data_IF_790683309898
#
_entry.id   IF_790683309898
#
_cell.length_a   1.000
_cell.length_b   1.000
_cell.length_c   1.000
_cell.angle_alpha   90.00
_cell.angle_beta   90.00
_cell.angle_gamma   90.00
#
_symmetry.space_group_name_H-M   'P 1'
#
loop_
_entity.id
_entity.type
_entity.pdbx_description
1 polymer ?
#
# COMPACT_ATOMS: atom_id res chain seq x y z
N UNK A 1 -39.66 10.36 -35.21
CA UNK A 1 -40.87 10.77 -33.91
C UNK A 1 -40.25 10.43 -32.82
N UNK A 2 -39.71 11.46 -32.37
CA UNK A 2 -39.40 11.38 -30.35
C UNK A 2 -40.62 11.44 -29.67
N UNK A 3 -40.70 10.70 -28.83
CA UNK A 3 -41.61 9.92 -27.42
C UNK A 3 -40.72 10.97 -26.22
N UNK A 4 -41.03 11.74 -26.15
CA UNK A 4 -40.98 12.82 -24.88
C UNK A 4 -41.45 11.95 -23.88
N UNK A 5 -40.71 11.05 -22.19
CA UNK A 5 -41.07 10.99 -21.17
C UNK A 5 -41.26 11.93 -20.30
N UNK A 6 -42.70 12.32 -20.40
CA UNK A 6 -42.71 13.00 -19.34
C UNK A 6 -42.55 12.63 -17.81
N UNK A 7 -41.77 12.27 -17.00
CA UNK A 7 -42.24 11.88 -16.12
C UNK A 7 -42.57 12.79 -15.07
N UNK A 8 -43.79 11.77 -14.62
CA UNK A 8 -44.54 12.33 -13.30
C UNK A 8 -43.96 12.29 -12.07
N UNK A 9 -44.38 13.44 -10.88
CA UNK A 9 -43.68 13.07 -9.84
C UNK A 9 -44.69 12.08 -9.20
N UNK A 10 -44.41 11.42 -8.40
CA UNK A 10 -44.85 10.24 -7.74
C UNK A 10 -45.35 11.58 -6.58
N UNK A 11 -46.92 11.51 -6.58
CA UNK A 11 -47.72 12.38 -5.45
C UNK A 11 -47.72 11.94 -4.65
N UNK A 12 -47.32 11.03 -2.94
CA UNK A 12 -46.77 10.77 -2.15
C UNK A 12 -48.93 10.97 -1.15
N UNK A 13 -49.37 10.44 -0.71
CA UNK A 13 -51.06 10.72 -0.05
C UNK A 13 -50.10 11.68 1.14
N UNK A 14 -50.97 12.18 1.54
CA UNK A 14 -51.18 12.67 2.73
C UNK A 14 -50.55 13.73 3.71
N UNK A 15 -50.38 15.07 2.91
CA UNK A 15 -49.75 16.28 3.90
C UNK A 15 -51.25 17.53 3.18
N UNK A 16 -51.67 17.47 4.54
CA UNK A 16 -52.71 18.74 4.30
C UNK A 16 -51.65 19.55 4.12
N UNK A 17 -51.87 21.42 3.41
CA UNK A 17 -51.29 22.02 2.60
C UNK A 17 -50.95 23.01 4.41
N UNK A 18 -51.55 22.89 5.14
CA UNK A 18 -51.38 23.74 6.36
C UNK A 18 -50.21 22.86 7.60
N UNK A 19 -50.23 21.47 7.82
CA UNK A 19 -50.16 21.09 8.35
C UNK A 19 -48.41 21.50 8.62
N UNK A 20 -47.72 22.00 9.58
CA UNK A 20 -45.98 21.62 9.63
C UNK A 20 -45.42 20.36 9.65
N UNK A 21 -44.00 20.68 8.20
CA UNK A 21 -43.38 19.01 8.27
C UNK A 21 -42.79 18.67 9.54
N UNK A 22 -43.11 17.06 9.62
CA UNK A 22 -42.68 16.53 10.72
C UNK A 22 -41.61 15.60 10.22
N UNK A 23 -40.85 15.01 10.95
CA UNK A 23 -39.27 14.16 10.45
C UNK A 23 -39.88 12.97 10.83
N UNK A 24 -39.75 12.20 9.68
CA UNK A 24 -40.14 10.97 9.49
C UNK A 24 -39.85 9.53 10.82
N UNK A 25 -38.45 10.41 11.25
CA UNK A 25 -38.01 9.43 12.13
C UNK A 25 -38.58 9.53 13.88
N UNK A 26 -39.06 11.23 13.76
CA UNK A 26 -39.76 11.62 15.02
C UNK A 26 -40.92 12.49 14.63
N UNK A 27 -41.99 11.64 14.32
CA UNK A 27 -43.52 11.86 13.87
C UNK A 27 -43.61 13.48 15.33
N UNK A 28 -43.65 13.12 16.48
CA UNK A 28 -43.81 14.01 17.18
C UNK A 28 -42.79 15.90 17.12
N UNK A 29 -41.52 15.82 15.67
CA UNK A 29 -41.26 16.69 16.00
C UNK A 29 -41.04 17.67 14.56
N UNK A 30 -41.38 19.00 14.49
CA UNK A 30 -41.36 19.88 13.34
C UNK A 30 -39.96 19.34 12.65
N UNK A 31 -39.97 19.34 10.96
CA UNK A 31 -38.77 19.65 10.87
C UNK A 31 -38.61 20.45 9.23
N UNK A 32 -38.63 21.78 9.14
CA UNK A 32 -38.42 22.35 8.18
C UNK A 32 -37.36 22.22 6.82
N UNK A 33 -35.94 21.87 7.70
CA UNK A 33 -35.30 21.69 6.73
C UNK A 33 -35.08 20.31 6.14
N UNK A 34 -34.91 20.20 5.00
CA UNK A 34 -35.08 19.18 3.90
C UNK A 34 -33.43 18.36 3.73
N UNK A 35 -33.44 17.15 3.38
CA UNK A 35 -32.64 16.57 3.31
C UNK A 35 -32.39 16.45 1.83
N UNK A 36 -30.82 17.06 1.29
CA UNK A 36 -30.94 17.85 -0.39
C UNK A 36 -30.46 16.10 -1.33
N UNK A 37 -30.90 14.79 -0.48
CA UNK A 37 -30.85 13.76 -1.49
C UNK A 37 -32.15 13.09 -1.75
N UNK A 38 -32.59 13.35 -0.65
CA UNK A 38 -34.38 12.47 -0.96
C UNK A 38 -35.68 13.32 -0.56
N UNK A 39 -35.08 14.59 -0.36
CA UNK A 39 -35.92 16.10 0.43
C UNK A 39 -36.93 15.46 1.59
N UNK A 40 -36.75 14.00 2.02
CA UNK A 40 -37.68 14.26 3.38
C UNK A 40 -37.05 15.65 4.86
N UNK A 41 -38.16 15.64 5.46
CA UNK A 41 -37.61 16.74 6.42
C UNK A 41 -37.38 16.19 7.37
N UNK A 42 -35.78 16.42 8.17
CA UNK A 42 -34.94 15.98 9.12
C UNK A 42 -34.96 16.82 10.34
N UNK A 43 -35.32 16.11 11.46
CA UNK A 43 -34.89 17.67 12.49
C UNK A 43 -33.93 17.62 13.11
N UNK A 44 -33.08 18.33 13.90
CA UNK A 44 -31.80 18.74 13.94
C UNK A 44 -30.74 17.45 14.08
N UNK A 45 -32.07 16.27 14.95
CA UNK A 45 -31.21 15.34 15.39
C UNK A 45 -31.08 14.03 14.17
N UNK A 46 -31.68 14.31 13.29
CA UNK A 46 -31.37 13.44 12.14
C UNK A 46 -30.76 14.42 11.25
N UNK A 47 -30.30 15.36 10.83
CA UNK A 47 -29.44 16.36 10.50
C UNK A 47 -27.79 15.41 10.42
N UNK A 48 -27.38 15.26 9.26
CA UNK A 48 -26.11 14.98 9.18
C UNK A 48 -25.37 16.00 7.89
N UNK A 49 -24.34 17.10 8.07
CA UNK A 49 -23.76 17.79 7.59
C UNK A 49 -23.30 16.80 6.47
N UNK A 50 -23.24 17.84 4.93
CA UNK A 50 -22.70 17.02 3.92
C UNK A 50 -22.19 18.15 3.02
N UNK A 51 -21.06 18.44 2.30
CA UNK A 51 -20.40 19.24 1.11
C UNK A 51 -21.31 19.79 0.96
N UNK A 52 -22.78 19.64 0.64
CA UNK A 52 -23.41 20.19 0.30
C UNK A 52 -24.80 20.20 0.93
N UNK A 53 -24.96 21.08 1.86
CA UNK A 53 -26.22 21.25 2.48
C UNK A 53 -26.38 20.55 4.01
N UNK A 54 -27.25 19.42 4.07
CA UNK A 54 -27.89 18.85 5.33
C UNK A 54 -28.10 17.19 4.34
N UNK A 55 -27.76 15.79 4.78
CA UNK A 55 -28.45 14.86 4.72
C UNK A 55 -29.33 14.44 5.79
N UNK A 56 -30.30 13.74 5.40
CA UNK A 56 -30.93 12.83 6.13
C UNK A 56 -30.00 11.20 6.91
N UNK A 57 -30.14 11.44 8.26
CA UNK A 57 -29.62 9.78 8.66
C UNK A 57 -29.09 8.60 7.90
N UNK A 58 -30.43 8.50 6.87
CA UNK A 58 -30.54 7.30 6.04
C UNK A 58 -29.50 7.25 5.35
N UNK A 59 -29.79 8.53 4.36
CA UNK A 59 -29.01 9.17 2.99
C UNK A 59 -27.63 9.14 3.70
N UNK A 60 -27.33 9.24 4.54
CA UNK A 60 -25.76 9.52 4.56
C UNK A 60 -25.43 7.98 5.46
N UNK A 61 -26.01 7.05 5.83
CA UNK A 61 -25.82 5.57 5.99
C UNK A 61 -25.26 5.10 4.74
N UNK A 62 -26.61 5.44 3.79
CA UNK A 62 -26.10 4.75 2.54
C UNK A 62 -25.18 5.08 1.42
N UNK A 63 -24.92 6.73 2.04
CA UNK A 63 -24.05 7.30 1.18
C UNK A 63 -22.60 6.63 1.76
N UNK A 64 -22.64 6.36 3.24
CA UNK A 64 -21.33 5.53 3.58
C UNK A 64 -20.94 4.38 3.52
N UNK A 65 -21.94 3.60 3.07
CA UNK A 65 -22.33 1.67 3.13
C UNK A 65 -21.39 2.02 1.55
N UNK A 66 -22.28 2.61 0.80
CA UNK A 66 -21.67 2.92 -0.94
C UNK A 66 -19.91 3.19 -1.23
N UNK A 67 -20.00 4.14 0.04
CA UNK A 67 -18.26 4.25 -0.12
C UNK A 67 -17.02 3.04 0.14
N UNK A 68 -17.76 2.22 1.43
CA UNK A 68 -17.31 0.84 1.57
C UNK A 68 -17.14 -0.13 0.43
N UNK A 69 -17.59 0.26 -0.70
CA UNK A 69 -17.12 -0.41 -2.19
C UNK A 69 -16.55 0.17 -3.14
N UNK A 70 -16.05 1.35 -3.00
CA UNK A 70 -15.50 2.27 -3.90
C UNK A 70 -14.06 1.45 -3.81
N UNK A 71 -13.88 0.99 -4.96
CA UNK A 71 -12.30 0.54 -5.68
C UNK A 71 -11.13 1.56 -5.88
N UNK A 72 -10.09 1.67 -5.65
CA UNK A 72 -8.82 2.43 -6.04
C UNK A 72 -8.92 2.52 -7.40
N UNK A 73 -8.21 3.13 -8.16
CA UNK A 73 -7.64 2.74 -9.40
C UNK A 73 -7.38 1.68 -10.05
N UNK A 74 -6.63 1.06 -9.29
CA UNK A 74 -5.89 -0.53 -9.41
C UNK A 74 -6.52 -1.35 -9.07
N UNK A 75 -7.89 -1.00 -8.60
CA UNK A 75 -8.48 -2.17 -8.75
C UNK A 75 -8.88 -3.12 -6.97
N UNK A 76 -7.61 -2.46 -5.72
CA UNK A 76 -7.79 -2.19 -4.56
C UNK A 76 -9.31 -2.17 -3.63
N UNK A 77 -9.47 -1.88 -2.47
CA UNK A 77 -10.39 -1.59 -1.76
C UNK A 77 -9.46 0.19 -1.74
N UNK A 78 -10.57 0.96 -1.99
CA UNK A 78 -9.85 2.65 -1.86
C UNK A 78 -10.29 2.91 0.08
N UNK A 79 -8.85 2.99 0.56
CA UNK A 79 -8.30 3.13 1.95
C UNK A 79 -8.21 4.47 2.45
N UNK A 80 -8.59 5.72 3.18
CA UNK A 80 -7.75 7.05 3.43
C UNK A 80 -7.04 6.40 4.35
N UNK A 81 -6.60 5.61 4.90
CA UNK A 81 -5.31 5.81 5.56
C UNK A 81 -4.56 4.35 5.59
N UNK A 82 -3.45 5.07 5.56
CA UNK A 82 -2.40 4.23 5.28
C UNK A 82 -1.89 2.81 6.38
N UNK A 83 -3.00 2.27 6.76
CA UNK A 83 -2.06 1.81 7.95
C UNK A 83 -1.18 0.33 8.30
N UNK A 84 -1.12 0.03 6.90
CA UNK A 84 0.31 -1.08 6.76
C UNK A 84 1.41 0.02 6.75
N UNK A 85 1.39 0.31 5.83
CA UNK A 85 2.84 1.67 6.54
C UNK A 85 3.20 2.14 7.73
N UNK A 86 2.02 2.71 8.46
CA UNK A 86 1.92 2.80 10.09
C UNK A 86 2.23 1.34 10.37
N UNK A 87 1.91 0.19 9.96
CA UNK A 87 2.02 -1.09 11.11
C UNK A 87 3.62 -1.22 10.59
N UNK A 88 4.11 -0.95 9.68
CA UNK A 88 5.46 -1.38 8.78
C UNK A 88 6.34 -0.49 10.08
N UNK A 89 6.41 1.06 9.77
CA UNK A 89 7.30 1.83 10.68
C UNK A 89 7.25 2.03 12.01
N UNK A 90 5.43 1.11 12.09
CA UNK A 90 6.16 0.77 14.02
C UNK A 90 6.12 -0.50 14.31
N UNK A 91 6.42 -1.68 13.54
CA UNK A 91 7.41 -2.88 13.36
C UNK A 91 8.74 -2.18 13.51
N UNK A 92 9.47 -1.89 12.70
CA UNK A 92 10.89 -1.47 12.00
C UNK A 92 11.14 -0.62 13.41
N UNK A 93 10.99 0.24 14.06
CA UNK A 93 11.06 0.95 15.07
C UNK A 93 11.20 0.03 16.63
N UNK A 94 10.09 -0.72 16.85
CA UNK A 94 9.76 -1.64 18.07
C UNK A 94 11.59 -2.73 17.71
N UNK A 95 11.37 -2.99 16.63
CA UNK A 95 12.28 -4.23 16.12
C UNK A 95 14.03 -3.90 16.60
N UNK A 96 14.14 -2.17 16.27
CA UNK A 96 15.08 -1.84 16.40
C UNK A 96 15.75 -1.24 17.81
N UNK A 97 14.71 -0.74 18.32
CA UNK A 97 14.85 -0.71 20.16
C UNK A 97 15.59 -2.11 20.40
N UNK A 98 14.68 -2.90 20.12
CA UNK A 98 14.58 -4.63 20.45
C UNK A 98 15.97 -5.16 20.07
N UNK A 99 16.78 -4.30 18.94
CA UNK A 99 18.13 -4.68 18.68
C UNK A 99 18.41 -3.98 19.61
N UNK A 100 18.74 -2.92 20.19
CA UNK A 100 19.90 -1.99 21.38
C UNK A 100 19.56 -2.66 22.86
N UNK A 101 18.27 -3.08 22.69
CA UNK A 101 18.33 -4.03 24.14
C UNK A 101 19.08 -5.18 24.17
N UNK A 102 19.14 -5.93 22.84
CA UNK A 102 19.63 -7.25 22.90
C UNK A 102 20.44 -7.63 21.50
N UNK A 103 21.80 -6.99 21.25
CA UNK A 103 22.16 -7.20 20.30
C UNK A 103 22.79 -8.54 19.55
N UNK A 104 22.06 -9.44 19.76
CA UNK A 104 22.04 -10.79 19.28
C UNK A 104 21.08 -10.99 18.48
N UNK A 105 20.12 -10.42 18.50
CA UNK A 105 18.74 -10.45 17.72
C UNK A 105 18.93 -9.67 16.69
N UNK A 106 19.96 -8.92 16.26
CA UNK A 106 20.06 -8.33 14.87
C UNK A 106 21.18 -9.57 14.61
N UNK A 107 22.05 -10.19 14.79
CA UNK A 107 22.79 -11.20 14.21
C UNK A 107 21.95 -12.44 14.06
N UNK A 108 20.67 -12.67 14.37
CA UNK A 108 19.87 -13.92 14.43
C UNK A 108 19.35 -13.45 12.94
N UNK A 109 18.69 -12.31 12.90
CA UNK A 109 17.63 -11.50 11.75
C UNK A 109 18.30 -11.31 10.51
N UNK A 110 19.77 -10.82 10.68
CA UNK A 110 20.08 -10.31 9.73
C UNK A 110 20.62 -10.97 8.35
N UNK A 111 19.89 -10.73 7.00
CA UNK A 111 20.21 -11.48 5.77
C UNK A 111 21.94 -11.56 6.10
N UNK A 112 22.16 -12.94 5.95
CA UNK A 112 23.65 -13.77 5.46
C UNK A 112 24.03 -14.67 4.70
N UNK A 113 24.12 -14.32 3.04
CA UNK A 113 24.24 -15.48 2.28
C UNK A 113 24.25 -17.00 2.75
N UNK A 114 25.65 -17.28 3.33
CA UNK A 114 26.23 -18.29 4.16
C UNK A 114 25.18 -18.89 4.65
N UNK A 115 24.19 -18.40 5.45
CA UNK A 115 23.03 -19.14 6.15
C UNK A 115 21.91 -18.85 5.26
N UNK A 116 21.51 -18.28 4.47
CA UNK A 116 20.28 -18.31 3.61
C UNK A 116 19.78 -19.92 3.60
N UNK A 117 20.85 -20.79 2.86
CA UNK A 117 19.47 -22.23 3.21
C UNK A 117 19.16 -22.99 4.25
N UNK A 118 19.73 -22.64 5.52
CA UNK A 118 19.58 -23.34 6.60
C UNK A 118 18.55 -22.40 7.65
N UNK A 119 18.37 -21.12 6.95
CA UNK A 119 17.50 -20.06 7.94
C UNK A 119 17.02 -19.09 6.95
N UNK A 120 15.88 -19.49 6.17
CA UNK A 120 14.69 -18.99 5.38
C UNK A 120 14.17 -17.61 6.08
N UNK A 121 13.74 -17.78 7.29
CA UNK A 121 13.55 -16.26 7.54
C UNK A 121 14.25 -14.91 7.62
N UNK A 122 15.55 -15.33 7.00
CA UNK A 122 16.58 -14.44 6.97
C UNK A 122 16.50 -13.58 6.07
N UNK A 123 15.25 -14.11 5.05
CA UNK A 123 15.09 -13.10 3.67
C UNK A 123 13.97 -12.38 3.83
N UNK A 124 13.32 -11.97 4.92
CA UNK A 124 12.05 -11.29 5.19
C UNK A 124 12.60 -10.48 6.56
N UNK A 125 13.27 -11.19 7.61
CA UNK A 125 13.60 -10.47 8.89
C UNK A 125 14.37 -9.55 8.47
N UNK A 126 15.25 -9.20 7.42
CA UNK A 126 16.07 -8.30 7.52
C UNK A 126 15.80 -7.37 7.16
N UNK A 127 14.28 -7.19 6.55
CA UNK A 127 13.75 -5.54 5.94
C UNK A 127 13.47 -4.84 7.29
N UNK A 128 13.33 -5.41 8.46
CA UNK A 128 13.22 -5.11 9.70
C UNK A 128 13.89 -4.24 10.66
N UNK A 129 15.17 -4.83 10.44
CA UNK A 129 16.58 -4.44 11.14
C UNK A 129 17.14 -3.01 10.69
N UNK A 130 17.68 -2.25 11.20
CA UNK A 130 18.14 -1.14 11.06
C UNK A 130 19.99 -0.98 11.58
N UNK A 131 20.68 -0.78 11.07
CA UNK A 131 22.54 -0.64 11.15
C UNK A 131 22.67 0.66 12.16
N UNK A 132 21.83 1.70 11.97
CA UNK A 132 21.86 2.64 13.06
C UNK A 132 20.50 3.70 12.65
N UNK A 133 20.72 5.14 13.99
CA UNK A 133 19.40 5.60 14.14
C UNK A 133 19.05 6.29 13.04
N UNK A 134 20.18 6.79 12.28
CA UNK A 134 20.20 7.38 10.91
C UNK A 134 19.23 6.93 9.48
N UNK A 135 20.00 5.06 9.91
CA UNK A 135 19.63 4.22 8.66
C UNK A 135 18.09 4.17 8.83
N UNK A 136 17.60 3.42 9.99
CA UNK A 136 16.21 3.96 10.65
C UNK A 136 15.61 4.71 10.25
N UNK A 137 15.78 6.55 10.38
CA UNK A 137 14.70 7.23 9.73
C UNK A 137 15.00 7.81 8.31
N UNK A 138 15.72 7.32 8.11
CA UNK A 138 15.72 7.64 5.96
C UNK A 138 14.81 6.43 5.86
N UNK A 139 14.76 5.54 5.93
CA UNK A 139 13.80 4.10 5.85
C UNK A 139 12.78 4.48 5.97
N UNK A 140 12.41 5.23 8.01
CA UNK A 140 10.98 5.46 7.83
C UNK A 140 10.48 6.35 7.20
N UNK A 141 10.90 7.49 6.87
CA UNK A 141 10.64 8.74 6.39
C UNK A 141 10.18 8.52 4.81
N UNK A 142 11.13 7.74 4.20
CA UNK A 142 10.86 7.40 2.99
C UNK A 142 9.82 6.55 2.69
N UNK A 143 9.48 5.53 3.26
CA UNK A 143 8.64 4.47 3.89
C UNK A 143 6.97 4.95 4.28
N UNK A 144 7.00 6.13 4.77
CA UNK A 144 6.20 7.03 5.15
C UNK A 144 5.75 7.71 3.52
N UNK A 145 6.63 8.59 3.09
CA UNK A 145 6.38 9.08 1.98
C UNK A 145 5.60 8.51 0.77
N UNK A 146 6.09 7.40 0.68
CA UNK A 146 5.82 5.85 -0.36
C UNK A 146 4.44 5.43 -0.14
N UNK A 147 5.03 5.36 1.06
CA UNK A 147 3.47 3.92 1.50
C UNK A 147 2.34 5.44 1.88
N UNK A 148 2.40 6.49 2.12
CA UNK A 148 1.30 7.02 2.07
C UNK A 148 0.47 7.21 0.64
N UNK A 149 1.14 7.54 -0.65
CA UNK A 149 1.26 7.56 -1.71
C UNK A 149 0.38 6.38 -2.33
N UNK A 150 0.94 5.17 -2.26
CA UNK A 150 1.03 4.01 -2.60
C UNK A 150 -0.21 3.08 -2.33
N UNK A 151 -0.20 3.19 -1.07
CA UNK A 151 -1.12 2.13 0.07
C UNK A 151 -2.85 2.17 -0.79
N UNK A 152 -3.26 3.93 -0.44
CA UNK A 152 -4.88 4.14 -1.05
C UNK A 152 -5.01 3.83 -2.63
N UNK A 153 -3.62 4.26 -3.42
CA UNK A 153 -4.17 3.56 -5.17
C UNK A 153 -4.11 1.80 -5.11
N UNK A 154 -3.37 1.47 -4.29
CA UNK A 154 -3.07 -0.30 -4.45
C UNK A 154 -4.02 -0.97 -3.79
N UNK A 155 -4.15 -0.31 -2.62
CA UNK A 155 -5.37 -1.13 -1.14
C UNK A 155 -4.38 -1.60 -0.33
N UNK A 156 -4.56 -2.09 0.64
CA UNK A 156 -3.81 -2.70 1.83
C UNK A 156 -2.84 -4.08 1.24
N UNK A 157 -3.43 -4.65 0.80
CA UNK A 157 -3.41 -6.35 0.71
C UNK A 157 -1.73 -6.12 -0.58
N UNK A 158 -2.03 -5.15 -1.64
CA UNK A 158 -1.41 -5.25 -2.52
C UNK A 158 -0.16 -4.60 -2.42
N UNK A 159 -0.42 -3.60 -1.05
CA UNK A 159 0.70 -3.18 -1.30
C UNK A 159 2.10 -3.62 -0.03
N UNK A 160 1.12 -4.35 0.99
CA UNK A 160 2.00 -5.47 1.67
C UNK A 160 3.02 -6.37 0.92
N UNK A 161 1.94 -6.92 -0.26
CA UNK A 161 2.60 -7.59 -1.17
C UNK A 161 3.95 -6.92 -1.70
N UNK A 162 3.35 -6.13 -2.51
CA UNK A 162 4.28 -4.93 -3.09
C UNK A 162 5.91 -4.47 -1.68
N UNK A 163 5.26 -4.35 -1.16
CA UNK A 163 6.89 -4.41 0.13
C UNK A 163 7.39 -5.41 0.29
N UNK A 164 6.48 -6.69 0.85
CA UNK A 164 7.27 -7.96 1.08
C UNK A 164 8.30 -8.49 -0.17
N UNK A 165 7.17 -8.56 -0.85
CA UNK A 165 7.70 -9.35 -2.39
C UNK A 165 9.28 -8.50 -2.83
N UNK A 166 9.05 -6.91 -2.32
CA UNK A 166 10.27 -6.18 -3.09
C UNK A 166 11.47 -6.41 -2.17
N UNK A 167 11.28 -6.78 -0.61
CA UNK A 167 12.50 -7.43 0.56
C UNK A 167 12.75 -8.15 0.58
N UNK A 168 12.00 -9.67 -0.19
CA UNK A 168 12.66 -10.94 -0.53
C UNK A 168 13.51 -10.62 -1.83
N UNK A 169 12.85 -10.15 -2.54
CA UNK A 169 13.84 -9.94 -4.11
C UNK A 169 15.33 -9.07 -3.70
N UNK A 170 15.42 -7.90 -2.55
CA UNK A 170 16.00 -8.22 -2.41
C UNK A 170 17.35 -8.76 -1.71
N UNK A 171 17.01 -9.67 -0.78
CA UNK A 171 17.48 -10.77 -0.35
C UNK A 171 17.95 -11.69 -1.15
N UNK A 172 17.35 -12.36 -2.48
CA UNK A 172 17.15 -12.58 -3.00
C UNK A 172 18.64 -12.32 -4.27
N UNK A 173 18.48 -11.54 -5.06
CA UNK A 173 19.66 -10.64 -5.63
C UNK A 173 21.00 -10.64 -4.41
N UNK A 174 21.03 -10.37 -3.24
CA UNK A 174 22.42 -10.35 -2.61
C UNK A 174 22.69 -12.30 -2.61
N UNK A 175 21.97 -13.13 -2.27
CA UNK A 175 22.48 -14.56 -2.49
C UNK A 175 23.12 -14.86 -4.03
N UNK A 176 22.40 -14.60 -5.15
CA UNK A 176 22.51 -14.76 -6.21
C UNK A 176 24.00 -14.09 -6.26
N UNK A 177 24.19 -13.02 -5.79
CA UNK A 177 25.55 -12.44 -6.34
C UNK A 177 26.54 -12.50 -5.33
N UNK A 178 26.39 -12.66 -4.05
CA UNK A 178 27.09 -13.08 -3.10
C UNK A 178 28.45 -14.44 -3.41
N UNK A 179 29.41 -14.12 -3.50
CA UNK A 179 30.54 -15.36 -3.93
C UNK A 179 30.85 -16.19 -2.69
N UNK A 180 30.63 -18.03 -2.43
CA UNK A 180 30.96 -18.60 -1.96
C UNK A 180 32.47 -18.32 -1.82
N UNK A 181 33.31 -18.00 -1.90
CA UNK A 181 34.82 -17.58 -2.00
C UNK A 181 35.22 -16.32 -1.68
N UNK A 182 34.68 -15.37 -1.16
CA UNK A 182 34.53 -13.70 -0.73
C UNK A 182 34.08 -13.70 0.38
N UNK A 183 34.80 -12.36 0.87
CA UNK A 183 33.64 -11.93 2.32
C UNK A 183 32.43 -11.59 2.18
N UNK A 184 31.47 -10.93 0.94
CA UNK A 184 30.27 -10.73 0.46
C UNK A 184 29.67 -11.93 1.22
N UNK A 185 30.01 -13.39 1.14
CA UNK A 185 29.35 -14.95 1.29
C UNK A 185 28.74 -14.31 3.40
N UNK A 186 29.94 -13.96 3.74
CA UNK A 186 29.56 -14.43 5.43
C UNK A 186 29.02 -12.43 5.66
N UNK A 187 28.76 -11.39 4.58
CA UNK A 187 28.05 -9.99 5.22
C UNK A 187 27.01 -10.29 5.86
N UNK A 188 26.67 -9.34 6.76
CA UNK A 188 25.74 -9.25 7.27
C UNK A 188 24.57 -8.25 6.50
N UNK A 189 23.71 -8.23 5.79
CA UNK A 189 22.51 -7.03 5.51
C UNK A 189 21.41 -6.71 6.30
N UNK A 190 21.49 -5.56 6.32
CA UNK A 190 20.09 -5.61 7.36
C UNK A 190 19.32 -4.33 6.57
N UNK A 191 18.41 -3.62 6.65
CA UNK A 191 17.78 -2.32 6.19
C UNK A 191 16.30 -3.39 5.23
N UNK A 192 15.29 -1.80 5.23
CA UNK A 192 14.24 -1.77 4.95
C UNK A 192 14.33 -1.48 3.33
N UNK A 193 15.15 -1.06 3.24
CA UNK A 193 15.56 -0.27 1.94
C UNK A 193 15.44 -0.94 0.76
N UNK A 194 16.05 -2.33 0.17
CA UNK A 194 15.18 -2.74 -0.26
C UNK A 194 13.87 -3.11 -0.86
N UNK A 195 12.60 -3.13 -0.02
CA UNK A 195 11.28 -2.94 -0.26
C UNK A 195 11.41 -1.69 -0.50
N UNK A 196 11.50 -0.08 0.11
CA UNK A 196 11.75 0.93 0.07
C UNK A 196 12.34 1.31 -1.80
N UNK A 197 12.88 0.65 -2.04
CA UNK A 197 13.71 0.94 -3.79
C UNK A 197 12.24 0.05 -4.71
N UNK A 198 12.12 -0.68 -3.66
CA UNK A 198 10.39 -1.35 -4.84
C UNK A 198 9.85 -0.82 -4.59
N UNK A 199 8.98 0.66 -3.25
CA UNK A 199 8.06 1.03 -3.32
C UNK A 199 8.56 2.28 -4.49
N UNK A 200 9.65 2.85 -4.53
CA UNK A 200 10.09 3.59 -5.69
C UNK A 200 9.91 3.62 -6.85
N UNK A 201 10.14 2.01 -7.34
CA UNK A 201 10.07 1.69 -8.80
C UNK A 201 8.40 1.55 -9.15
N UNK A 202 7.72 1.11 -7.78
CA UNK A 202 6.08 1.34 -7.96
C UNK A 202 5.76 2.61 -8.36
N UNK A 203 5.99 3.54 -7.43
CA UNK A 203 5.85 4.87 -7.79
C UNK A 203 6.12 5.23 -9.04
N UNK A 204 7.12 5.41 -9.58
CA UNK A 204 7.70 5.17 -11.24
C UNK A 204 6.91 4.58 -12.23
N UNK A 205 6.52 3.30 -11.80
CA UNK A 205 5.95 3.15 -13.13
C UNK A 205 3.86 3.39 -12.90
N UNK A 206 3.42 3.36 -11.77
CA UNK A 206 2.12 4.17 -11.83
C UNK A 206 2.06 5.01 -12.02
N UNK A 207 2.68 6.21 -11.64
CA UNK A 207 2.91 7.55 -12.29
C UNK A 207 2.86 7.68 -14.02
N UNK A 208 3.65 6.69 -14.60
CA UNK A 208 3.75 6.46 -16.31
C UNK A 208 3.18 5.76 -16.69
N UNK A 209 2.02 4.98 -15.96
CA UNK A 209 0.84 4.73 -16.41
C UNK A 209 -0.10 5.36 -16.69
N UNK A 210 -0.22 6.12 -15.25
CA UNK A 210 -1.15 7.63 -15.52
C UNK A 210 -0.54 8.73 -16.45
N UNK A 211 0.47 8.30 -17.33
CA UNK A 211 0.85 10.37 -17.57
C UNK A 211 1.26 10.90 -16.81
N UNK A 212 1.72 11.16 -15.69
CA UNK A 212 2.44 12.18 -15.24
C UNK A 212 3.37 12.25 -15.21
N UNK A 213 4.21 13.10 -14.62
CA UNK A 213 5.52 13.75 -14.71
C UNK A 213 6.58 12.94 -13.89
N UNK A 214 7.69 12.10 -14.09
CA UNK A 214 8.28 10.86 -13.17
C UNK A 214 9.73 11.40 -13.21
N UNK A 215 9.83 12.55 -14.17
CA UNK A 215 11.72 13.23 -13.73
C UNK A 215 12.25 12.92 -12.77
N UNK A 216 11.09 13.77 -11.04
CA UNK A 216 12.18 13.80 -9.89
C UNK A 216 12.15 12.58 -9.36
N UNK A 217 11.30 11.66 -9.54
CA UNK A 217 11.46 9.83 -8.99
C UNK A 217 12.58 9.42 -9.78
N UNK A 218 13.10 9.91 -11.21
CA UNK A 218 14.23 9.22 -11.63
C UNK A 218 15.37 9.57 -11.07
N UNK A 219 15.19 11.04 -10.89
CA UNK A 219 16.54 11.58 -10.34
C UNK A 219 16.60 11.21 -8.90
N UNK A 220 15.93 11.21 -7.59
CA UNK A 220 15.55 10.45 -6.41
C UNK A 220 16.34 8.68 -7.01
N UNK A 221 16.17 8.11 -7.67
CA UNK A 221 16.22 7.08 -7.98
C UNK A 221 17.73 6.70 -8.22
N UNK A 222 18.28 7.64 -9.27
CA UNK A 222 19.76 7.92 -9.77
C UNK A 222 20.36 8.15 -8.64
N UNK A 223 20.05 9.23 -7.95
CA UNK A 223 21.03 9.83 -6.81
C UNK A 223 21.44 8.35 -6.06
N UNK A 224 19.86 7.94 -5.19
CA UNK A 224 20.11 6.85 -4.14
C UNK A 224 20.81 5.75 -4.81
N UNK A 225 20.75 5.24 -6.24
CA UNK A 225 21.57 4.44 -6.51
C UNK A 225 23.03 4.90 -6.58
N UNK A 226 23.45 6.24 -6.77
CA UNK A 226 25.00 6.41 -6.56
C UNK A 226 25.28 6.16 -5.33
N UNK A 227 24.66 7.01 -4.39
CA UNK A 227 25.10 6.47 -3.10
C UNK A 227 24.98 5.26 -2.47
N UNK A 228 24.30 4.14 -2.98
CA UNK A 228 24.45 2.63 -3.32
C UNK A 228 25.63 1.87 -3.71
N UNK A 229 26.48 2.21 -4.71
CA UNK A 229 27.56 2.33 -5.53
C UNK A 229 28.55 2.69 -4.36
N UNK A 230 28.65 4.01 -4.14
CA UNK A 230 29.44 4.68 -3.19
C UNK A 230 29.67 4.60 -1.99
N UNK A 231 28.65 4.68 -1.34
CA UNK A 231 28.79 4.05 0.14
C UNK A 231 29.17 2.86 0.71
N UNK A 232 30.13 3.21 1.55
CA UNK A 232 30.83 1.62 2.06
C UNK A 232 29.62 1.14 3.17
N UNK A 233 29.21 -0.04 2.94
CA UNK A 233 28.53 -0.89 3.91
C UNK A 233 27.07 -0.68 3.51
N UNK A 234 26.94 -0.44 2.20
CA UNK A 234 25.74 -0.12 1.32
C UNK A 234 25.10 -1.71 0.28
N UNK A 235 24.15 -1.90 0.58
CA UNK A 235 23.90 -3.34 -0.44
C UNK A 235 23.16 -2.90 -1.41
N UNK A 236 23.93 -2.36 -2.57
CA UNK A 236 23.37 -2.15 -3.80
C UNK A 236 22.38 -3.15 -4.35
N UNK A 237 23.61 -4.31 -4.56
CA UNK A 237 22.40 -5.69 -4.92
C UNK A 237 20.99 -5.82 -4.00
N UNK A 238 20.87 -5.54 -2.96
CA UNK A 238 19.71 -5.42 -2.21
C UNK A 238 18.68 -4.64 -2.82
N UNK A 239 19.50 -3.35 -3.12
CA UNK A 239 18.78 -2.06 -3.92
C UNK A 239 18.09 -2.64 -4.88
N UNK A 240 18.98 -3.00 -5.87
CA UNK A 240 18.60 -3.39 -7.24
C UNK A 240 17.80 -4.39 -7.40
N UNK A 241 17.63 -5.81 -6.26
CA UNK A 241 17.02 -6.56 -6.39
C UNK A 241 15.68 -6.13 -5.99
N UNK A 242 15.33 -5.44 -4.73
CA UNK A 242 14.15 -4.96 -4.31
C UNK A 242 13.21 -3.93 -5.68
N UNK A 243 14.62 -2.64 -6.22
CA UNK A 243 14.10 -2.05 -7.71
C UNK A 243 13.20 -2.90 -8.80
N UNK A 244 14.35 -4.46 -8.91
CA UNK A 244 13.65 -5.23 -9.44
C UNK A 244 12.27 -5.72 -9.76
N UNK A 245 12.17 -6.30 -8.62
CA UNK A 245 10.89 -6.90 -8.16
C UNK A 245 9.65 -5.73 -7.65
N UNK A 246 10.04 -4.91 -7.47
CA UNK A 246 8.89 -4.22 -7.12
C UNK A 246 8.39 -3.59 -8.22
N UNK A 247 9.42 -3.10 -9.31
CA UNK A 247 9.24 -3.12 -11.06
C UNK A 247 7.99 -3.65 -11.58
N UNK A 248 8.48 -5.14 -11.30
CA UNK A 248 7.50 -6.17 -11.78
C UNK A 248 6.25 -6.95 -11.00
N UNK A 249 5.91 -6.47 -9.96
CA UNK A 249 5.10 -6.40 -9.19
C UNK A 249 3.91 -5.70 -9.42
N UNK A 250 4.50 -3.81 -9.83
CA UNK A 250 3.90 -2.88 -9.69
C UNK A 250 3.04 -2.91 -11.43
N UNK A 251 4.23 -3.38 -11.94
CA UNK A 251 3.65 -3.57 -13.47
C UNK A 251 2.45 -4.64 -14.04
N UNK A 252 2.72 -5.41 -12.98
CA UNK A 252 1.92 -6.94 -13.10
C UNK A 252 0.21 -5.93 -12.42
N UNK A 253 0.30 -5.63 -11.33
CA UNK A 253 -0.80 -4.10 -10.88
C UNK A 253 -1.37 -2.99 -11.49
N UNK A 254 -0.70 -2.08 -12.43
CA UNK A 254 -0.92 -0.99 -13.11
C UNK A 254 -1.42 -2.03 -14.58
N UNK A 255 -0.76 -2.78 -15.24
CA UNK A 255 -1.39 -3.47 -16.73
C UNK A 255 -2.28 -4.63 -16.45
N UNK A 256 -2.93 -4.92 -15.27
CA UNK A 256 -3.94 -5.86 -15.26
C UNK A 256 -5.28 -5.39 -15.68
N UNK A 257 -5.74 -6.36 -16.79
CA UNK A 257 -7.22 -5.95 -17.67
C UNK A 257 -8.24 -5.52 -16.25
N UNK A 258 -9.07 -4.16 -16.29
CA UNK A 258 -9.62 -3.73 -15.90
C UNK A 258 -11.16 -4.66 -14.94
N UNK A 259 -11.72 -5.78 -15.85
CA UNK A 259 -12.45 -6.85 -15.63
C UNK A 259 -11.98 -7.53 -14.10
N UNK A 260 -10.34 -8.20 -14.51
CA UNK A 260 -10.07 -9.26 -13.82
C UNK A 260 -9.00 -8.79 -13.24
N UNK A 261 -9.01 -7.54 -12.76
CA UNK A 261 -7.74 -7.35 -12.03
C UNK A 261 -7.11 -7.93 -10.97
N UNK A 262 -8.60 -8.03 -9.94
CA UNK A 262 -8.13 -8.87 -8.20
C UNK A 262 -7.72 -10.37 -8.93
N UNK A 263 -7.93 -11.42 -9.78
CA UNK A 263 -7.23 -12.56 -10.78
C UNK A 263 -5.97 -12.20 -10.96
N UNK A 264 -5.83 -11.52 -11.79
CA UNK A 264 -4.62 -10.89 -11.90
C UNK A 264 -3.13 -10.94 -10.75
N UNK A 265 -3.91 -9.92 -9.98
CA UNK A 265 -3.14 -9.23 -8.99
C UNK A 265 -2.82 -10.41 -8.06
N UNK A 266 -3.52 -11.60 -7.92
CA UNK A 266 -3.72 -12.49 -6.66
C UNK A 266 -3.05 -13.62 -7.25
N UNK A 267 -3.30 -14.09 -8.69
CA UNK A 267 -2.09 -14.85 -9.26
C UNK A 267 -0.69 -14.63 -9.61
N UNK A 268 -0.69 -13.39 -10.28
CA UNK A 268 0.25 -13.00 -10.39
C UNK A 268 1.00 -12.48 -9.74
N UNK A 269 0.78 -11.83 -7.75
CA UNK A 269 1.39 -12.28 -6.87
C UNK A 269 2.11 -13.44 -6.03
N UNK A 270 1.04 -14.84 -6.43
CA UNK A 270 1.36 -15.84 -5.96
C UNK A 270 2.39 -16.97 -7.27
N UNK A 271 2.53 -16.04 -8.70
CA UNK A 271 3.31 -16.50 -9.43
C UNK A 271 4.84 -16.10 -9.51
N UNK A 272 4.96 -14.43 -8.85
CA UNK A 272 6.19 -13.82 -8.42
C UNK A 272 7.07 -14.00 -6.98
N UNK A 273 5.73 -14.93 -6.39
CA UNK A 273 6.55 -15.77 -5.00
C UNK A 273 7.06 -16.58 -5.23
N UNK A 274 6.34 -17.66 -6.20
CA UNK A 274 6.92 -19.00 -6.51
C UNK A 274 8.01 -18.69 -7.67
N UNK A 275 8.17 -17.91 -8.28
CA UNK A 275 9.54 -17.64 -8.79
C UNK A 275 10.43 -17.35 -8.10
N UNK A 276 10.63 -16.19 -7.06
CA UNK A 276 11.17 -16.06 -6.53
C UNK A 276 11.63 -17.10 -5.22
N UNK A 277 11.13 -18.15 -5.01
CA UNK A 277 11.45 -19.57 -3.63
C UNK A 277 11.98 -20.05 -4.91
N UNK A 278 11.20 -20.15 -5.71
CA UNK A 278 12.20 -20.68 -7.30
C UNK A 278 13.75 -20.25 -7.29
N UNK A 279 14.25 -19.55 -7.65
CA UNK A 279 15.11 -18.77 -7.66
C UNK A 279 15.99 -19.03 -6.23
N UNK A 280 15.68 -18.83 -5.36
CA UNK A 280 16.20 -19.12 -3.54
C UNK A 280 16.48 -20.68 -3.61
N UNK A 281 15.68 -21.92 -4.15
CA UNK A 281 16.01 -22.90 -3.74
C UNK A 281 17.03 -23.37 -5.32
N UNK A 282 17.16 -23.31 -6.11
CA UNK A 282 17.98 -23.03 -7.25
C UNK A 282 19.05 -22.87 -7.00
N UNK A 283 19.49 -21.48 -6.13
CA UNK A 283 20.29 -20.88 -5.99
C UNK A 283 21.03 -21.91 -4.43
N UNK A 284 20.17 -22.22 -3.63
CA UNK A 284 20.71 -23.25 -2.25
C UNK A 284 21.36 -24.45 -3.31
N UNK A 285 20.44 -24.90 -3.81
CA UNK A 285 21.08 -26.10 -4.74
C UNK A 285 23.07 -26.12 -5.31
N UNK A 286 22.95 -24.76 -5.59
CA UNK A 286 24.33 -24.46 -6.33
C UNK A 286 25.17 -23.79 -5.25
N UNK A 287 25.30 -23.69 -4.20
CA UNK A 287 26.05 -23.06 -3.01
C UNK A 287 26.64 -24.32 -2.14
#
# INVERSE_FOLDING_TARGET
MTRSRTSQPDNQPGSRPDEPPVCPRHPDRVAYVRCQRCDRPACPQCQVPSAVGVHCVDCARKSTASRRGVRSLLGGRAVADALVTKGLIIACVTIYLAQMAAPALGARLAFVPAAASTQPWRFVTTAFLHASPMHLAFNMWALWMLGSALEPVLGRWRFAALYALSAVGGSTMIYWLASPTSSSWWGLTVGASGAVFGLFAALFIIQRRFGRDTTAIVGLLVLNLIISFLGANISWQGHLGGLTTGALVAALYAWAPRARRTVYGVWGTVGITIGLVGLILLRAGLA
#
